data_IF_301936189868
#
_entry.id   IF_301936189868
#
_cell.length_a   1.000
_cell.length_b   1.000
_cell.length_c   1.000
_cell.angle_alpha   90.00
_cell.angle_beta   90.00
_cell.angle_gamma   90.00
#
_symmetry.space_group_name_H-M   'P 1'
#
loop_
_entity.id
_entity.type
_entity.pdbx_description
1 polymer ?
#
# COMPACT_ATOMS: atom_id res chain seq x y z
N UNK A 1 -30.04 39.70 4.08
CA UNK A 1 -30.93 38.64 3.84
C UNK A 1 -30.90 37.55 4.41
N UNK A 2 -31.40 36.76 5.20
CA UNK A 2 -30.91 35.72 6.41
C UNK A 2 -31.25 34.53 5.36
N UNK A 3 -30.12 33.35 5.08
CA UNK A 3 -30.37 32.54 4.55
C UNK A 3 -30.82 31.32 5.06
N UNK A 4 -32.09 31.03 4.50
CA UNK A 4 -32.93 29.84 4.92
C UNK A 4 -32.17 28.60 5.15
N UNK A 5 -32.62 28.22 6.41
CA UNK A 5 -31.93 26.67 7.25
C UNK A 5 -32.73 25.49 6.89
N UNK A 6 -32.67 25.29 5.32
CA UNK A 6 -33.20 24.00 5.09
C UNK A 6 -33.11 22.62 6.39
N UNK A 7 -34.19 22.25 6.51
CA UNK A 7 -34.25 20.80 7.26
C UNK A 7 -34.52 20.03 6.51
N UNK A 8 -33.19 18.68 6.58
CA UNK A 8 -33.26 17.36 5.84
C UNK A 8 -33.89 16.58 6.69
N UNK A 9 -34.63 16.18 6.25
CA UNK A 9 -35.60 14.94 6.48
C UNK A 9 -34.35 13.41 7.14
N UNK A 10 -34.34 12.93 8.08
CA UNK A 10 -33.92 11.16 8.08
C UNK A 10 -33.85 10.67 7.07
N UNK A 11 -35.14 10.35 6.13
CA UNK A 11 -35.45 9.72 5.16
C UNK A 11 -34.37 10.69 4.01
N UNK A 12 -34.33 12.01 3.76
CA UNK A 12 -33.32 11.97 2.74
C UNK A 12 -31.24 12.01 2.98
N UNK A 13 -31.14 11.86 4.31
CA UNK A 13 -30.15 11.43 5.34
C UNK A 13 -30.03 10.37 4.98
N UNK A 14 -30.78 9.47 4.72
CA UNK A 14 -30.64 7.74 4.58
C UNK A 14 -30.52 7.22 3.17
N UNK A 15 -31.36 8.04 2.62
CA UNK A 15 -31.18 7.90 1.07
C UNK A 15 -29.61 8.57 0.06
N UNK A 16 -29.54 9.65 0.89
CA UNK A 16 -27.75 10.33 0.77
C UNK A 16 -26.92 9.41 0.96
N UNK A 17 -27.19 8.21 2.74
CA UNK A 17 -25.87 7.75 2.79
C UNK A 17 -26.07 6.73 2.22
N UNK A 18 -27.05 6.00 1.24
CA UNK A 18 -27.41 5.23 0.29
C UNK A 18 -26.46 4.83 -0.99
N UNK A 19 -26.51 6.49 -1.37
CA UNK A 19 -25.55 6.68 -2.62
C UNK A 19 -24.40 6.75 -2.61
N UNK A 20 -24.05 6.99 -1.07
CA UNK A 20 -22.44 7.44 -0.78
C UNK A 20 -21.89 5.92 -0.97
N UNK A 21 -20.85 5.91 -2.30
CA UNK A 21 -20.41 4.87 -2.13
C UNK A 21 -19.39 4.59 -0.93
N UNK A 22 -19.70 4.49 0.11
CA UNK A 22 -18.62 3.66 1.27
C UNK A 22 -17.74 2.63 0.28
N UNK A 23 -16.19 2.67 0.29
CA UNK A 23 -15.37 2.11 -0.02
C UNK A 23 -15.73 0.57 0.87
N UNK A 24 -17.16 0.07 -0.13
CA UNK A 24 -16.97 -1.52 0.64
C UNK A 24 -15.43 -2.09 0.36
N UNK A 25 -15.22 -3.33 1.43
CA UNK A 25 -14.19 -3.82 1.16
C UNK A 25 -13.51 -4.61 -0.43
N UNK A 26 -12.46 -3.91 -0.42
CA UNK A 26 -12.06 -4.16 -2.14
C UNK A 26 -11.82 -5.50 -2.08
N UNK A 27 -12.86 -6.94 -2.62
CA UNK A 27 -12.37 -8.00 -2.62
C UNK A 27 -11.39 -8.78 -3.61
N UNK A 28 -11.58 -7.88 -4.84
CA UNK A 28 -10.56 -7.95 -5.73
C UNK A 28 -9.05 -8.19 -4.55
N UNK A 29 -8.64 -7.35 -3.77
CA UNK A 29 -7.32 -7.44 -3.81
C UNK A 29 -7.47 -8.00 -2.29
N UNK A 30 -8.25 -8.83 -1.79
CA UNK A 30 -7.99 -9.89 -0.75
C UNK A 30 -7.46 -11.24 -1.22
N UNK A 31 -5.89 -11.11 -2.05
CA UNK A 31 -5.17 -12.52 -1.93
C UNK A 31 -4.78 -12.97 -0.32
N UNK A 32 -5.02 -14.20 -0.04
CA UNK A 32 -4.21 -14.86 0.72
C UNK A 32 -2.68 -14.85 0.05
N UNK A 33 -2.19 -13.81 0.99
CA UNK A 33 -0.65 -13.37 0.02
C UNK A 33 -0.13 -14.61 0.56
N UNK A 34 0.58 -15.43 -0.35
CA UNK A 34 1.85 -16.37 0.31
C UNK A 34 2.78 -15.31 0.98
N UNK A 35 2.88 -14.81 2.07
CA UNK A 35 4.08 -14.22 2.38
C UNK A 35 5.20 -15.32 2.82
N UNK A 36 6.50 -14.89 2.30
CA UNK A 36 7.78 -15.86 2.52
C UNK A 36 8.45 -15.24 4.06
N UNK A 37 9.54 -16.01 4.99
CA UNK A 37 10.42 -14.80 4.79
C UNK A 37 11.62 -15.43 4.69
N UNK A 38 12.28 -14.17 4.06
CA UNK A 38 14.20 -14.48 3.39
C UNK A 38 14.58 -13.34 4.53
N UNK A 39 15.71 -14.14 5.25
CA UNK A 39 16.84 -13.13 5.56
C UNK A 39 15.84 -12.58 7.03
N UNK A 40 14.98 -12.91 7.35
CA UNK A 40 14.33 -12.36 9.13
C UNK A 40 13.14 -11.20 8.51
N UNK A 41 13.18 -10.94 7.00
CA UNK A 41 11.92 -10.17 6.48
C UNK A 41 10.93 -11.15 5.82
N UNK A 42 9.50 -10.49 6.03
CA UNK A 42 8.82 -10.99 5.05
C UNK A 42 8.32 -10.59 3.90
N UNK A 43 8.00 -11.16 3.27
CA UNK A 43 7.93 -11.14 1.38
C UNK A 43 6.64 -11.29 1.04
N UNK A 44 6.24 -10.54 0.10
CA UNK A 44 4.78 -10.29 -0.37
C UNK A 44 4.63 -10.51 -1.90
N UNK A 45 4.11 -11.19 -2.33
CA UNK A 45 3.90 -11.02 -3.80
C UNK A 45 2.61 -10.22 -4.17
N UNK A 46 2.48 -8.99 -4.79
CA UNK A 46 1.45 -8.60 -5.25
C UNK A 46 1.03 -9.03 -6.08
N UNK A 47 -0.47 -9.35 -6.55
CA UNK A 47 -1.04 -9.53 -7.73
C UNK A 47 -0.82 -8.97 -8.60
N UNK A 48 -0.83 -7.72 -8.19
CA UNK A 48 -0.69 -6.56 -9.31
C UNK A 48 0.66 -5.97 -10.08
N UNK A 49 0.01 -5.65 -11.72
CA UNK A 49 1.02 -5.25 -12.20
C UNK A 49 1.44 -4.00 -12.18
N UNK A 50 0.53 -3.28 -12.30
CA UNK A 50 0.12 -1.82 -12.54
C UNK A 50 0.31 -0.99 -11.09
N UNK A 51 1.03 0.21 -10.90
CA UNK A 51 1.11 1.13 -10.01
C UNK A 51 0.64 1.77 -9.31
N UNK A 52 -0.43 1.87 -10.23
CA UNK A 52 -1.90 2.65 -9.38
C UNK A 52 -2.30 1.80 -8.68
N UNK A 53 -2.72 0.01 -9.19
CA UNK A 53 -3.56 -1.10 -8.86
C UNK A 53 -2.62 -1.08 -7.31
N UNK A 54 -0.89 -1.23 -7.38
CA UNK A 54 -0.29 -1.37 -6.73
C UNK A 54 -0.49 -1.17 -5.23
N UNK A 55 -1.01 0.37 -5.53
CA UNK A 55 -0.74 1.22 -4.66
C UNK A 55 -2.70 1.31 -3.82
N UNK A 56 -3.31 0.87 -4.54
CA UNK A 56 -4.59 0.46 -3.93
C UNK A 56 -4.49 -0.90 -3.36
N UNK A 57 -4.13 -1.84 -4.10
CA UNK A 57 -3.68 -3.06 -3.16
C UNK A 57 -3.04 -3.07 -1.51
N UNK A 58 -1.92 -2.14 -1.58
CA UNK A 58 -1.14 -1.61 -0.34
C UNK A 58 -2.13 -1.06 0.34
N UNK A 59 -3.28 0.02 0.34
CA UNK A 59 -4.07 0.52 1.24
C UNK A 59 -5.11 -0.46 1.47
N UNK A 60 -5.70 -1.03 0.65
CA UNK A 60 -6.56 -2.45 0.84
C UNK A 60 -6.28 -4.00 1.73
N UNK A 61 -5.05 -4.57 1.44
CA UNK A 61 -4.75 -5.78 2.29
C UNK A 61 -4.34 -5.28 3.59
N UNK A 62 -5.45 -6.44 4.19
CA UNK A 62 -4.72 -6.13 5.78
C UNK A 62 -3.47 -7.13 5.86
N UNK A 63 -3.19 -8.17 5.45
CA UNK A 63 -2.03 -9.24 5.31
C UNK A 63 -0.89 -7.94 5.45
N UNK A 64 -0.68 -7.04 4.47
CA UNK A 64 0.95 -6.57 4.32
C UNK A 64 0.84 -5.34 5.47
N UNK A 65 2.00 -6.13 6.07
CA UNK A 65 2.66 -4.70 7.32
C UNK A 65 3.28 -3.76 7.18
N UNK A 66 3.71 -3.63 8.40
CA UNK A 66 5.09 -1.81 8.09
C UNK A 66 5.73 -2.79 8.20
N UNK A 67 7.24 -2.40 7.47
CA UNK A 67 8.37 -3.27 7.54
C UNK A 67 8.37 -4.46 6.07
N UNK A 68 7.31 -5.14 5.70
CA UNK A 68 7.07 -6.11 4.74
C UNK A 68 7.18 -5.50 3.19
N UNK A 69 8.16 -6.74 2.81
CA UNK A 69 8.70 -6.39 1.23
C UNK A 69 7.63 -6.82 0.36
N UNK A 70 6.82 -6.18 -0.55
CA UNK A 70 5.81 -6.48 -1.56
C UNK A 70 6.67 -6.53 -3.18
N UNK A 71 7.05 -7.68 -3.25
CA UNK A 71 7.16 -7.87 -5.09
C UNK A 71 6.34 -7.68 -6.14
N UNK A 72 6.37 -6.90 -7.43
CA UNK A 72 5.54 -6.38 -7.95
C UNK A 72 5.91 -6.32 -9.62
N UNK A 73 4.96 -6.37 -10.44
CA UNK A 73 5.71 -6.81 -11.77
C UNK A 73 6.34 -7.85 -12.18
N UNK A 74 5.55 -9.02 -11.70
CA UNK A 74 5.90 -10.43 -11.97
C UNK A 74 7.99 -10.30 -11.15
N UNK A 75 7.70 -9.78 -10.16
CA UNK A 75 9.13 -9.72 -9.62
C UNK A 75 10.70 -9.00 -10.18
N UNK A 76 9.90 -8.22 -11.01
CA UNK A 76 11.06 -7.26 -11.56
C UNK A 76 11.07 -5.46 -11.12
N UNK A 77 10.03 -5.88 -10.20
CA UNK A 77 10.20 -4.34 -9.30
C UNK A 77 9.81 -4.88 -7.50
N UNK A 78 10.69 -3.82 -6.71
CA UNK A 78 10.11 -4.31 -5.00
C UNK A 78 10.15 -2.68 -4.59
N UNK A 79 8.84 -3.08 -2.93
CA UNK A 79 8.68 -1.91 -3.00
C UNK A 79 8.96 -2.19 -1.11
N UNK A 80 9.07 -1.49 -0.28
CA UNK A 80 8.50 -1.55 1.25
C UNK A 80 7.27 -0.67 1.57
N UNK A 81 6.71 -1.10 2.28
CA UNK A 81 5.76 -0.52 3.25
C UNK A 81 5.98 0.33 4.13
N UNK A 82 6.39 1.81 4.09
CA UNK A 82 7.05 2.08 5.14
C UNK A 82 5.67 2.57 6.40
N UNK A 83 5.29 2.19 7.10
CA UNK A 83 4.13 2.85 7.86
C UNK A 83 3.21 2.46 6.89
N UNK A 84 2.34 3.47 6.48
CA UNK A 84 1.34 3.31 5.45
C UNK A 84 1.63 3.65 4.27
N UNK A 85 3.00 3.91 3.73
CA UNK A 85 3.11 4.68 2.74
C UNK A 85 4.11 3.73 1.98
N UNK A 86 3.70 2.74 0.63
CA UNK A 86 4.16 2.35 -0.88
C UNK A 86 5.46 2.65 -0.95
N UNK A 87 6.72 2.26 -0.84
CA UNK A 87 7.83 2.73 -1.49
C UNK A 87 8.93 2.05 -2.01
N UNK A 88 9.20 2.75 -3.06
CA UNK A 88 10.37 1.51 -4.07
C UNK A 88 11.30 1.51 -3.65
N UNK A 89 11.60 0.48 -3.84
CA UNK A 89 13.48 0.36 -3.82
C UNK A 89 14.07 -0.24 -4.61
N UNK A 90 13.47 -0.75 -5.58
CA UNK A 90 14.05 -1.66 -7.04
C UNK A 90 13.04 -1.27 -8.27
N UNK A 91 13.63 -0.76 -9.07
CA UNK A 91 12.74 -0.21 -10.48
C UNK A 91 12.12 1.14 -10.30
N UNK A 92 11.48 1.29 -11.08
CA UNK A 92 10.88 2.58 -11.00
C UNK A 92 9.18 2.58 -10.79
N UNK A 93 8.32 3.50 -10.14
CA UNK A 93 6.95 3.59 -10.45
C UNK A 93 6.66 4.73 -9.57
N UNK A 94 5.57 5.13 -10.52
CA UNK A 94 5.56 6.64 -10.95
C UNK A 94 4.39 7.19 -9.24
N UNK A 95 3.57 6.00 -9.60
CA UNK A 95 2.45 5.85 -8.51
C UNK A 95 2.88 5.69 -6.77
N UNK A 96 3.96 4.72 -6.57
CA UNK A 96 4.51 4.79 -5.37
C UNK A 96 5.37 5.66 -4.77
N UNK A 97 5.82 5.73 -3.33
CA UNK A 97 6.57 6.69 -3.24
C UNK A 97 8.30 6.11 -2.87
N UNK A 98 8.90 7.56 -3.31
CA UNK A 98 10.24 7.21 -3.51
C UNK A 98 11.16 7.63 -1.75
N UNK A 99 11.82 6.80 -1.55
CA UNK A 99 12.98 7.82 -0.86
C UNK A 99 13.51 8.59 -0.78
N UNK A 100 13.38 9.92 -0.44
CA UNK A 100 13.73 11.13 -0.42
C UNK A 100 14.45 11.92 0.95
N UNK A 101 15.77 12.46 0.97
CA UNK A 101 16.43 13.02 1.36
C UNK A 101 17.43 12.17 3.19
N UNK A 102 17.06 10.64 2.81
CA UNK A 102 17.27 8.91 3.73
C UNK A 102 17.69 8.82 3.29
N UNK A 103 18.37 7.24 4.08
CA UNK A 103 18.77 5.94 3.74
C UNK A 103 18.34 5.11 4.40
N UNK A 104 18.01 4.16 3.53
CA UNK A 104 17.64 2.52 4.67
C UNK A 104 18.03 2.91 5.90
N UNK A 105 19.00 2.94 5.75
CA UNK A 105 20.27 2.53 7.24
C UNK A 105 19.99 4.01 8.38
N UNK A 106 19.28 4.93 7.76
CA UNK A 106 19.12 6.42 8.66
C UNK A 106 17.78 6.25 8.98
N UNK A 107 16.72 5.92 8.12
CA UNK A 107 15.36 5.97 8.32
C UNK A 107 14.89 5.34 9.23
N UNK A 108 14.14 6.19 10.58
CA UNK A 108 13.84 5.32 11.49
C UNK A 108 14.73 4.86 12.04
N UNK A 109 15.96 5.03 12.56
CA UNK A 109 17.35 4.37 12.54
C UNK A 109 17.73 3.43 12.42
N UNK A 110 17.44 3.35 10.97
CA UNK A 110 17.52 1.69 10.15
C UNK A 110 16.80 0.59 10.27
N UNK A 111 15.44 0.66 10.44
CA UNK A 111 14.38 -0.01 10.47
C UNK A 111 14.25 -0.69 9.77
N UNK A 112 14.27 0.15 8.54
CA UNK A 112 13.98 -0.92 6.86
C UNK A 112 15.41 -1.47 6.41
N UNK A 113 16.66 -1.25 6.88
CA UNK A 113 18.17 -1.15 5.64
C UNK A 113 17.51 -2.80 5.73
N UNK A 114 17.24 -3.95 7.00
CA UNK A 114 16.85 -5.11 6.27
C UNK A 114 16.22 -5.62 5.67
N UNK A 115 15.16 -5.15 5.03
CA UNK A 115 14.05 -5.22 4.24
C UNK A 115 14.71 -4.77 2.84
N UNK A 116 15.54 -3.38 3.07
CA UNK A 116 15.70 -3.02 1.63
C UNK A 116 16.49 -4.00 0.78
N UNK A 117 17.43 -4.32 1.47
CA UNK A 117 18.47 -5.08 1.00
C UNK A 117 17.92 -6.57 0.35
N UNK A 118 17.00 -7.15 1.42
CA UNK A 118 16.42 -8.24 0.42
C UNK A 118 15.72 -7.67 -0.52
N UNK A 119 14.53 -6.55 -0.82
CA UNK A 119 13.95 -6.45 -1.63
C UNK A 119 15.27 -6.32 -3.17
N UNK A 120 16.51 -5.44 -2.94
CA UNK A 120 17.75 -5.56 -3.31
C UNK A 120 18.23 -7.00 -3.98
N UNK A 121 17.99 -7.54 -3.23
CA UNK A 121 18.52 -9.13 -3.49
C UNK A 121 17.36 -10.02 -4.34
N UNK A 122 16.26 -9.67 -4.28
CA UNK A 122 15.24 -10.14 -5.07
C UNK A 122 14.70 -10.28 -6.24
N UNK A 123 15.44 -8.86 -7.08
CA UNK A 123 15.02 -8.30 -8.19
C UNK A 123 16.22 -8.64 -8.77
N UNK A 124 17.33 -8.24 -8.36
CA UNK A 124 18.50 -8.14 -9.38
C UNK A 124 18.76 -9.97 -9.66
N UNK A 125 18.10 -10.52 -9.60
CA UNK A 125 18.32 -12.16 -9.61
C UNK A 125 17.96 -12.33 -11.58
#
# INVERSE_FOLDING_TARGET
MPAAIQSITLTQVREAISRIKIWRECPQYRSAVAARVIDGVRVVDCPMSDERNVYDWTQCDDGLRDGDVFLFANGTRAGILVEAWPTVVVGDAEHLHTLAGATWESLDGGKYAAAAAVAAKLVAR
#
